data_IF_344517082459
#
_entry.id   IF_344517082459
#
_cell.length_a   1.000
_cell.length_b   1.000
_cell.length_c   1.000
_cell.angle_alpha   90.00
_cell.angle_beta   90.00
_cell.angle_gamma   90.00
#
_symmetry.space_group_name_H-M   'P 1'
#
loop_
_entity.id
_entity.type
_entity.pdbx_description
1 polymer ?
#
# COMPACT_ATOMS: atom_id res chain seq x y z
N UNK A 1 25.64 0.85 9.93
CA UNK A 1 25.00 1.07 11.61
C UNK A 1 24.90 0.31 12.43
N UNK A 2 25.42 0.44 13.85
CA UNK A 2 25.47 -0.05 15.03
C UNK A 2 24.20 -1.05 14.65
N UNK A 3 24.54 -2.30 15.10
CA UNK A 3 23.48 -3.56 15.31
C UNK A 3 22.19 -2.70 16.34
N UNK A 4 20.89 -2.80 16.54
CA UNK A 4 19.84 -1.99 16.90
C UNK A 4 18.89 -3.69 17.22
N UNK A 5 18.48 -3.57 18.33
CA UNK A 5 16.93 -4.71 18.84
C UNK A 5 16.14 -3.30 18.59
N UNK A 6 15.35 -4.08 17.80
CA UNK A 6 13.89 -3.00 17.32
C UNK A 6 12.39 -4.31 17.78
N UNK A 7 11.50 -2.74 18.34
CA UNK A 7 10.30 -3.38 18.07
C UNK A 7 9.67 -2.80 18.13
N UNK A 8 8.63 -3.81 16.72
CA UNK A 8 7.48 -2.95 15.48
C UNK A 8 6.06 -3.50 16.46
N UNK A 9 5.19 -2.59 17.03
CA UNK A 9 3.89 -2.50 17.52
C UNK A 9 2.80 -2.50 16.91
N UNK A 10 1.91 -3.70 15.99
CA UNK A 10 0.99 -3.46 15.44
C UNK A 10 0.49 -4.43 14.88
N UNK A 11 -0.43 -4.76 14.34
CA UNK A 11 -0.77 -6.11 13.65
C UNK A 11 0.08 -7.16 13.04
N UNK A 12 0.04 -8.58 13.03
CA UNK A 12 1.18 -9.68 12.58
C UNK A 12 0.09 -10.94 12.61
N UNK A 13 1.08 -11.53 11.91
CA UNK A 13 0.33 -13.15 12.10
C UNK A 13 -0.45 -13.39 13.71
N UNK A 14 -1.57 -14.30 14.19
CA UNK A 14 -2.83 -14.40 13.25
C UNK A 14 -3.35 -13.41 12.87
N UNK A 15 -3.26 -12.47 12.57
CA UNK A 15 -3.69 -11.26 12.06
C UNK A 15 -3.99 -11.15 10.81
N UNK A 16 -4.91 -10.98 9.72
CA UNK A 16 -4.33 -10.81 8.53
C UNK A 16 -4.92 -9.24 8.16
N UNK A 17 -4.55 -9.15 7.20
CA UNK A 17 -4.62 -7.77 6.19
C UNK A 17 -3.11 -6.82 5.97
N UNK A 18 -3.72 -5.62 5.11
CA UNK A 18 -2.27 -4.77 4.61
C UNK A 18 -1.44 -4.21 5.89
N UNK A 19 -1.67 -4.25 7.22
CA UNK A 19 -0.65 -3.76 7.76
C UNK A 19 -0.37 -5.09 8.89
N UNK A 20 -0.60 -6.28 8.71
CA UNK A 20 -0.04 -7.29 9.34
C UNK A 20 1.03 -7.56 8.02
N UNK A 21 0.67 -7.82 6.81
CA UNK A 21 1.67 -8.05 6.16
C UNK A 21 3.04 -6.83 5.83
N UNK A 22 2.07 -5.77 5.99
CA UNK A 22 3.38 -4.56 6.35
C UNK A 22 4.58 -4.71 7.49
N UNK A 23 3.62 -4.99 8.47
CA UNK A 23 4.42 -4.89 9.78
C UNK A 23 5.57 -6.13 9.60
N UNK A 24 5.24 -7.17 9.24
CA UNK A 24 5.96 -8.73 8.95
C UNK A 24 6.99 -7.89 7.81
N UNK A 25 6.94 -7.78 6.85
CA UNK A 25 7.64 -7.29 5.96
C UNK A 25 8.80 -6.21 6.25
N UNK A 26 8.14 -5.28 7.22
CA UNK A 26 9.49 -4.27 7.69
C UNK A 26 10.19 -4.73 8.76
N UNK A 27 9.59 -5.78 9.62
CA UNK A 27 10.59 -7.02 10.35
C UNK A 27 11.56 -7.17 9.56
N UNK A 28 11.00 -8.35 8.52
CA UNK A 28 12.45 -9.04 7.53
C UNK A 28 13.71 -8.36 7.07
N UNK A 29 13.06 -6.75 7.05
CA UNK A 29 13.90 -5.55 6.40
C UNK A 29 14.97 -5.86 7.60
N UNK A 30 14.47 -5.20 8.61
CA UNK A 30 15.36 -5.11 10.05
C UNK A 30 16.36 -6.08 9.80
N UNK A 31 15.94 -7.18 9.97
CA UNK A 31 16.53 -8.77 9.97
C UNK A 31 17.82 -8.56 9.04
N UNK A 32 17.23 -8.48 7.97
CA UNK A 32 18.19 -8.75 6.71
C UNK A 32 19.48 -7.64 6.43
N UNK A 33 19.39 -6.14 7.60
CA UNK A 33 19.85 -5.53 7.61
C UNK A 33 20.72 -5.76 8.86
N UNK A 34 20.62 -6.58 9.08
CA UNK A 34 21.42 -6.99 10.56
C UNK A 34 20.95 -6.74 12.07
N UNK A 35 20.03 -6.11 12.04
CA UNK A 35 19.24 -5.54 13.34
C UNK A 35 18.44 -6.88 14.06
N UNK A 36 18.69 -6.99 15.07
CA UNK A 36 17.14 -7.68 15.73
C UNK A 36 15.72 -7.44 15.92
N UNK A 37 14.77 -7.75 15.57
CA UNK A 37 13.54 -7.44 15.35
C UNK A 37 12.74 -8.18 16.22
N UNK A 38 11.96 -7.95 16.32
CA UNK A 38 10.26 -8.73 16.80
C UNK A 38 9.37 -7.90 17.06
N UNK A 39 7.60 -8.86 16.42
CA UNK A 39 6.92 -7.60 16.43
C UNK A 39 5.86 -8.42 17.83
N UNK A 40 5.52 -7.57 18.32
CA UNK A 40 4.31 -7.22 19.35
C UNK A 40 3.29 -6.95 18.90
N UNK A 41 2.17 -8.48 18.82
CA UNK A 41 1.21 -8.18 17.60
C UNK A 41 -0.17 -8.39 19.23
N UNK A 42 -1.29 -8.40 18.52
CA UNK A 42 -2.89 -8.48 19.52
C UNK A 42 -3.25 -9.99 19.86
N UNK A 43 -3.69 -10.29 20.97
CA UNK A 43 -4.40 -11.01 21.07
C UNK A 43 -5.49 -11.01 20.81
N UNK A 44 -5.93 -9.95 20.76
CA UNK A 44 -7.43 -9.07 20.73
C UNK A 44 -6.89 -8.00 19.75
N UNK A 45 -7.43 -7.54 18.61
CA UNK A 45 -7.57 -6.45 18.32
C UNK A 45 -8.43 -6.00 18.48
N UNK A 46 -10.00 -6.32 18.07
CA UNK A 46 -11.17 -5.75 17.68
C UNK A 46 -11.89 -6.74 18.40
N UNK A 47 -12.91 -6.41 19.47
CA UNK A 47 -13.77 -7.11 19.59
C UNK A 47 -15.12 -7.97 18.10
N UNK A 48 -15.58 -8.36 18.42
CA UNK A 48 -16.68 -9.29 17.48
C UNK A 48 -17.66 -8.13 16.98
N UNK A 49 -18.28 -7.77 17.34
CA UNK A 49 -19.37 -6.75 17.35
C UNK A 49 -18.46 -5.27 16.29
N UNK A 50 -17.29 -5.14 17.02
CA UNK A 50 -16.88 -4.07 16.38
C UNK A 50 -16.31 -4.62 14.92
N UNK A 51 -15.97 -5.63 14.36
CA UNK A 51 -15.35 -6.14 13.23
C UNK A 51 -16.17 -6.28 12.25
N UNK A 52 -16.09 -5.74 10.75
CA UNK A 52 -17.19 -4.89 9.78
C UNK A 52 -17.00 -6.76 8.64
N UNK A 53 -15.65 -7.31 9.00
CA UNK A 53 -15.50 -8.58 7.81
C UNK A 53 -16.36 -9.44 8.65
N UNK A 54 -15.91 -10.83 7.96
CA UNK A 54 -16.51 -12.11 8.18
C UNK A 54 -15.08 -12.87 9.44
N UNK A 55 -13.82 -12.53 9.05
CA UNK A 55 -12.49 -12.64 10.12
C UNK A 55 -11.60 -12.28 10.08
N UNK A 56 -10.71 -12.02 11.33
CA UNK A 56 -9.58 -10.80 11.18
C UNK A 56 -8.43 -11.65 10.84
N UNK A 57 -8.55 -12.85 11.28
CA UNK A 57 -7.45 -14.45 10.96
C UNK A 57 -7.20 -14.69 9.67
N UNK A 58 -5.75 -14.57 9.52
CA UNK A 58 -5.56 -15.30 8.25
C UNK A 58 -5.22 -16.86 8.66
N UNK A 59 -5.50 -17.70 6.94
CA UNK A 59 -5.27 -18.80 7.44
C UNK A 59 -4.14 -19.66 7.00
N UNK A 60 -3.04 -18.44 6.74
CA UNK A 60 -1.56 -18.78 6.53
C UNK A 60 -0.91 -19.49 7.72
N UNK A 61 -0.18 -20.42 7.21
CA UNK A 61 0.95 -20.99 8.18
C UNK A 61 1.78 -19.87 9.27
N UNK A 62 2.02 -19.86 10.51
CA UNK A 62 3.09 -19.07 11.36
C UNK A 62 4.30 -18.65 10.89
N UNK A 63 4.67 -17.26 10.27
CA UNK A 63 6.11 -17.23 10.00
C UNK A 63 6.74 -17.92 10.75
N UNK A 64 7.80 -18.50 10.56
CA UNK A 64 9.24 -18.99 11.15
C UNK A 64 10.44 -18.21 11.09
N UNK A 65 10.38 -17.35 9.88
CA UNK A 65 11.53 -16.20 10.08
C UNK A 65 11.55 -14.50 10.88
N UNK A 66 10.37 -14.69 11.62
CA UNK A 66 10.16 -13.61 12.37
C UNK A 66 9.62 -13.76 13.51
N UNK A 67 10.34 -13.09 14.65
CA UNK A 67 9.32 -13.63 16.06
C UNK A 67 8.33 -12.72 16.40
N UNK A 68 7.41 -13.27 16.69
CA UNK A 68 5.78 -12.59 16.82
C UNK A 68 5.12 -12.92 18.05
N UNK A 69 4.54 -12.04 19.05
CA UNK A 69 4.82 -12.42 20.19
C UNK A 69 3.06 -11.14 20.78
N UNK A 70 1.98 -12.44 19.95
CA UNK A 70 0.73 -12.23 20.35
C UNK A 70 0.10 -11.95 21.97
N UNK A 71 0.38 -10.77 22.20
CA UNK A 71 -0.25 -10.30 23.84
C UNK A 71 -0.98 -9.33 23.72
N UNK A 72 -1.51 -8.20 23.43
CA UNK A 72 -1.79 -7.08 23.75
C UNK A 72 -3.60 -7.34 22.99
N UNK A 73 -4.14 -7.21 24.13
CA UNK A 73 -5.65 -7.08 24.37
C UNK A 73 -5.91 -5.72 24.37
N UNK A 74 -6.56 -4.95 23.19
CA UNK A 74 -7.09 -3.52 22.97
C UNK A 74 -7.52 -3.21 24.09
N UNK A 75 -8.40 -3.74 24.55
CA UNK A 75 -9.92 -3.23 25.37
C UNK A 75 -9.23 -3.16 26.84
N UNK A 76 -8.18 -3.99 26.69
CA UNK A 76 -8.06 -4.37 28.67
C UNK A 76 -6.92 -3.67 29.20
N UNK A 77 -7.23 -3.00 30.22
CA UNK A 77 -5.64 -1.90 30.88
C UNK A 77 -4.86 -2.45 30.98
N UNK A 78 -5.68 -3.33 32.26
CA UNK A 78 -4.23 -4.30 33.22
C UNK A 78 -3.08 -5.17 32.46
N UNK A 79 -3.79 -5.35 31.02
CA UNK A 79 -3.05 -6.24 30.25
C UNK A 79 -1.73 -4.65 29.33
N UNK A 80 -2.46 -4.28 29.41
CA UNK A 80 -1.60 -3.22 28.67
C UNK A 80 -0.66 -2.77 29.72
N UNK A 81 -0.39 -2.39 31.22
CA UNK A 81 0.16 -2.48 32.14
C UNK A 81 1.48 -3.71 32.38
N UNK A 82 0.81 -4.71 31.94
CA UNK A 82 1.84 -6.11 31.88
C UNK A 82 2.50 -6.03 30.73
N UNK A 83 1.93 -6.09 29.41
CA UNK A 83 2.31 -5.82 28.45
C UNK A 83 3.84 -4.89 28.58
N UNK A 84 3.68 -3.85 28.81
CA UNK A 84 4.40 -2.47 28.90
C UNK A 84 5.93 -2.74 29.88
N UNK A 85 5.07 -3.24 30.63
CA UNK A 85 6.11 -3.73 31.98
C UNK A 85 7.31 -5.29 31.21
N UNK A 86 6.63 -6.03 30.76
CA UNK A 86 6.84 -6.76 30.02
C UNK A 86 8.43 -6.56 28.73
N UNK A 87 7.76 -5.82 28.34
CA UNK A 87 8.56 -5.12 26.61
C UNK A 87 9.23 -4.67 27.64
N UNK A 88 9.73 -3.65 28.41
CA UNK A 88 10.27 -2.64 29.17
C UNK A 88 11.82 -3.67 29.27
N UNK A 89 11.44 -4.43 30.16
CA UNK A 89 12.60 -5.42 30.93
C UNK A 89 13.26 -5.90 29.47
N UNK A 90 12.66 -5.95 28.28
CA UNK A 90 13.67 -6.47 27.08
C UNK A 90 14.53 -5.84 26.40
N UNK A 91 14.34 -4.24 26.92
CA UNK A 91 15.58 -3.71 26.82
C UNK A 91 15.74 -3.35 25.33
N UNK A 92 14.47 -2.53 24.37
CA UNK A 92 14.98 -2.01 22.80
C UNK A 92 15.65 -1.10 23.02
N UNK A 93 16.77 -0.62 21.46
CA UNK A 93 16.85 0.93 21.21
C UNK A 93 15.43 1.36 20.98
N UNK A 94 14.55 0.77 20.08
CA UNK A 94 13.98 1.81 19.06
C UNK A 94 12.68 0.77 19.41
N UNK A 95 11.26 1.57 19.66
CA UNK A 95 9.80 0.86 19.39
C UNK A 95 9.66 1.48 18.53
N UNK A 96 8.63 0.69 17.36
CA UNK A 96 8.14 1.25 16.33
C UNK A 96 6.72 0.91 16.34
N UNK A 97 5.95 1.94 16.60
CA UNK A 97 4.09 1.80 16.84
C UNK A 97 3.76 2.17 15.56
N UNK A 98 2.91 1.32 14.63
CA UNK A 98 2.01 1.29 13.63
C UNK A 98 0.63 1.73 14.16
N UNK A 99 0.51 3.18 13.70
CA UNK A 99 -1.02 3.72 14.19
C UNK A 99 -1.85 4.01 13.61
N UNK A 100 -2.86 3.87 13.63
CA UNK A 100 -3.94 3.73 12.14
C UNK A 100 -5.42 4.43 12.52
N UNK A 101 -5.46 4.55 13.92
CA UNK A 101 -6.82 4.43 14.33
C UNK A 101 -6.77 5.27 16.12
N UNK A 102 -7.57 5.35 16.44
CA UNK A 102 -7.93 6.59 17.36
C UNK A 102 -8.04 5.39 18.58
N UNK A 103 -8.80 4.37 18.29
CA UNK A 103 -9.04 3.17 18.98
C UNK A 103 -8.02 2.42 19.66
N UNK A 104 -6.63 2.45 19.18
CA UNK A 104 -5.67 1.87 19.27
C UNK A 104 -5.00 2.85 20.22
N UNK A 105 -5.34 4.13 20.77
CA UNK A 105 -4.45 5.07 21.15
C UNK A 105 -4.22 4.58 22.66
N UNK A 106 -5.24 4.72 23.55
CA UNK A 106 -5.25 4.22 24.51
C UNK A 106 -4.21 2.98 25.08
N UNK A 107 -4.12 1.86 24.74
CA UNK A 107 -3.40 0.79 24.26
C UNK A 107 -2.18 1.46 23.97
N UNK A 108 -1.82 1.88 22.97
CA UNK A 108 -0.40 1.94 22.41
C UNK A 108 0.48 3.48 23.32
N UNK A 109 -0.23 4.39 23.91
CA UNK A 109 0.40 5.06 24.84
C UNK A 109 0.44 5.01 26.08
N UNK A 110 -0.49 3.80 26.76
CA UNK A 110 -0.13 3.11 28.10
C UNK A 110 1.01 2.38 27.81
N UNK A 111 1.22 1.75 27.17
CA UNK A 111 2.32 0.64 26.54
C UNK A 111 3.90 1.53 26.41
N UNK A 112 4.02 2.45 25.59
CA UNK A 112 4.91 3.29 25.06
C UNK A 112 5.41 4.40 26.20
N UNK A 113 4.06 4.86 27.37
CA UNK A 113 4.38 5.21 28.85
C UNK A 113 5.73 4.40 29.80
N UNK A 114 4.80 3.31 30.06
CA UNK A 114 5.61 2.23 30.63
C UNK A 114 7.30 1.92 30.08
N UNK A 115 7.38 1.74 28.02
CA UNK A 115 8.50 1.41 28.22
C UNK A 115 9.74 2.83 28.21
N UNK A 116 8.94 3.91 27.55
CA UNK A 116 9.63 5.15 28.34
C UNK A 116 10.29 5.48 29.49
N UNK A 117 9.01 5.19 30.31
CA UNK A 117 9.77 5.47 31.67
C UNK A 117 10.56 4.58 32.18
N UNK A 118 11.04 2.86 31.70
CA UNK A 118 11.67 1.63 32.21
C UNK A 118 13.20 1.77 31.49
N UNK A 119 12.90 2.31 30.29
CA UNK A 119 14.17 2.06 29.13
C UNK A 119 14.66 3.32 28.63
N UNK A 120 15.55 3.06 28.12
CA UNK A 120 16.14 4.26 26.96
C UNK A 120 15.89 4.50 25.29
N UNK A 121 14.53 3.52 25.45
CA UNK A 121 14.37 2.71 23.78
C UNK A 121 13.48 4.09 23.16
N UNK A 122 14.23 4.76 21.98
CA UNK A 122 12.91 5.55 20.87
C UNK A 122 11.74 5.21 20.58
N UNK A 123 11.08 6.27 20.94
CA UNK A 123 9.70 5.77 20.52
C UNK A 123 9.15 6.21 19.47
N UNK A 124 8.64 5.32 17.99
CA UNK A 124 8.80 6.25 16.82
C UNK A 124 7.32 5.50 16.15
N UNK A 125 6.19 6.31 15.67
CA UNK A 125 5.55 6.24 14.85
C UNK A 125 5.04 6.27 13.54
N UNK A 126 5.15 5.04 13.14
CA UNK A 126 4.35 4.99 11.29
C UNK A 126 2.91 5.57 11.59
N UNK A 127 2.17 6.78 10.90
CA UNK A 127 1.02 6.97 11.16
C UNK A 127 0.41 6.72 10.08
N UNK A 128 -0.08 6.31 9.44
CA UNK A 128 -1.50 5.81 8.44
C UNK A 128 -2.30 6.80 8.71
N UNK A 129 -3.40 7.11 9.66
CA UNK A 129 -4.26 7.77 9.52
C UNK A 129 -4.38 8.36 11.16
N UNK A 130 -4.55 10.17 11.04
CA UNK A 130 -4.63 10.97 12.46
C UNK A 130 -6.12 11.08 12.72
N UNK A 131 -6.76 11.49 12.03
CA UNK A 131 -7.95 12.12 12.34
C UNK A 131 -9.27 11.07 10.99
N UNK A 132 -9.74 10.20 12.10
CA UNK A 132 -10.82 9.22 11.50
C UNK A 132 -12.15 10.02 10.88
N UNK A 133 -12.34 9.07 9.45
CA UNK A 133 -13.12 10.01 8.63
C UNK A 133 -14.55 10.40 9.48
N UNK A 134 -14.85 9.82 10.59
CA UNK A 134 -16.34 9.88 11.12
C UNK A 134 -15.58 10.22 12.71
N UNK A 135 -15.53 11.23 13.22
CA UNK A 135 -14.63 12.29 14.26
C UNK A 135 -15.78 12.24 15.18
N UNK A 136 -15.60 11.16 16.36
CA UNK A 136 -15.97 11.13 17.71
C UNK A 136 -15.19 11.89 18.69
N UNK A 137 -15.95 12.66 19.57
CA UNK A 137 -15.95 13.57 20.73
C UNK A 137 -14.00 13.36 21.42
N UNK A 138 -14.16 12.14 21.50
CA UNK A 138 -12.94 11.44 22.33
C UNK A 138 -11.37 11.58 21.21
N UNK A 139 -11.60 11.34 19.98
CA UNK A 139 -10.87 10.52 19.16
C UNK A 139 -9.61 11.79 19.22
N UNK A 140 -9.83 12.74 19.26
CA UNK A 140 -8.86 14.00 19.40
C UNK A 140 -7.85 13.70 20.52
N UNK A 141 -8.49 13.63 21.80
CA UNK A 141 -7.82 13.74 23.14
C UNK A 141 -7.08 12.09 23.18
N UNK A 142 -7.72 10.78 22.80
CA UNK A 142 -7.06 9.82 22.73
C UNK A 142 -5.74 9.72 21.56
N UNK A 143 -5.96 10.26 20.75
CA UNK A 143 -4.75 10.15 19.64
C UNK A 143 -3.66 11.21 20.18
N UNK A 144 -3.86 12.36 21.05
CA UNK A 144 -3.14 13.07 21.54
C UNK A 144 -2.35 12.54 22.65
N UNK A 145 -3.09 11.53 23.37
CA UNK A 145 -2.40 10.92 24.59
C UNK A 145 -1.35 9.93 24.24
N UNK A 146 -1.51 8.72 22.90
CA UNK A 146 -0.69 8.18 22.31
C UNK A 146 0.92 9.40 21.25
N UNK A 147 0.36 10.22 20.83
CA UNK A 147 1.54 10.81 20.12
C UNK A 147 2.04 11.82 20.99
N UNK A 148 1.90 12.25 21.84
CA UNK A 148 2.66 12.82 22.95
C UNK A 148 3.92 11.83 23.18
N UNK A 149 3.53 10.98 23.65
CA UNK A 149 4.53 9.63 24.01
C UNK A 149 5.50 9.48 23.15
N UNK A 150 5.93 9.22 21.85
CA UNK A 150 6.36 9.37 20.97
C UNK A 150 7.60 10.27 20.67
N UNK A 151 8.74 9.53 20.26
CA UNK A 151 9.91 10.87 19.75
C UNK A 151 9.76 10.86 18.33
N UNK A 152 9.50 10.69 17.43
CA UNK A 152 9.64 10.48 16.27
C UNK A 152 8.10 10.43 15.61
N UNK A 153 8.32 10.23 14.04
CA UNK A 153 7.06 10.31 13.52
C UNK A 153 7.37 10.05 11.71
N UNK A 154 7.10 8.62 11.11
CA UNK A 154 7.25 9.01 10.05
C UNK A 154 5.44 8.56 9.45
N UNK A 155 5.56 9.60 8.32
CA UNK A 155 3.89 9.33 7.32
C UNK A 155 4.02 8.74 6.30
N UNK A 156 3.14 8.13 5.54
CA UNK A 156 3.09 7.51 4.27
C UNK A 156 2.27 8.38 3.28
N UNK A 157 1.62 9.59 3.85
CA UNK A 157 1.01 10.36 2.89
C UNK A 157 0.93 11.78 3.76
N UNK A 158 1.30 12.90 2.31
CA UNK A 158 1.26 14.05 2.64
C UNK A 158 0.65 14.68 3.76
N UNK A 159 -0.82 14.05 3.63
CA UNK A 159 -1.91 15.12 4.28
C UNK A 159 -2.12 14.41 5.77
N UNK A 160 -1.46 13.37 5.93
CA UNK A 160 -1.51 13.12 7.50
C UNK A 160 0.16 13.78 7.83
N UNK A 161 1.38 13.78 7.55
CA UNK A 161 2.36 14.33 7.70
C UNK A 161 2.51 15.87 7.79
N UNK A 162 1.06 16.20 7.29
CA UNK A 162 0.93 17.94 7.78
C UNK A 162 -0.01 17.43 8.79
N UNK A 163 -1.04 17.02 9.01
CA UNK A 163 -1.73 16.56 10.31
C UNK A 163 -0.89 16.46 11.81
N UNK A 164 0.13 15.60 11.52
CA UNK A 164 1.24 15.34 12.33
C UNK A 164 2.32 16.26 12.75
N UNK A 165 2.65 17.19 11.84
CA UNK A 165 3.20 18.79 11.87
C UNK A 165 2.02 19.56 13.02
N UNK A 166 1.21 20.24 12.35
CA UNK A 166 0.04 20.48 13.22
C UNK A 166 -0.06 20.09 15.12
N UNK A 167 -0.10 18.71 15.11
CA UNK A 167 -0.33 18.38 16.54
C UNK A 167 1.10 18.30 17.66
N UNK A 168 2.18 17.75 16.56
CA UNK A 168 3.30 17.72 17.48
C UNK A 168 4.34 18.01 16.74
N UNK A 169 4.17 19.75 16.57
CA UNK A 169 5.21 20.90 15.93
C UNK A 169 6.74 20.73 16.13
N UNK A 170 7.13 20.02 17.13
CA UNK A 170 8.41 20.61 17.68
C UNK A 170 8.91 19.06 17.73
N UNK A 171 8.55 17.79 17.11
CA UNK A 171 8.74 16.78 16.88
C UNK A 171 9.43 16.40 16.43
N UNK A 172 10.86 15.41 16.17
CA UNK A 172 11.45 15.18 14.73
C UNK A 172 10.22 14.56 13.59
N UNK A 173 10.15 14.38 12.01
CA UNK A 173 8.79 13.61 11.53
C UNK A 173 9.78 13.47 9.94
N UNK A 174 9.38 12.57 9.50
CA UNK A 174 9.73 12.15 7.93
C UNK A 174 8.23 12.20 7.09
N UNK A 175 8.55 12.56 6.12
CA UNK A 175 7.64 11.28 5.01
C UNK A 175 8.19 10.51 4.00
N UNK A 176 7.63 9.42 3.91
CA UNK A 176 8.21 8.45 3.33
C UNK A 176 7.08 8.04 2.38
N UNK A 177 6.79 8.10 1.07
CA UNK A 177 5.90 7.07 0.32
C UNK A 177 5.91 5.65 0.89
N UNK A 178 4.95 4.95 0.69
CA UNK A 178 4.76 3.85 0.95
C UNK A 178 5.77 2.68 0.07
N UNK A 179 6.52 1.62 0.61
CA UNK A 179 7.05 0.65 0.02
C UNK A 179 6.72 -0.32 -1.49
N UNK A 180 7.65 0.08 -1.97
CA UNK A 180 6.75 -1.24 -2.83
C UNK A 180 6.20 -2.63 -2.39
N UNK A 181 5.27 -3.30 -3.06
CA UNK A 181 5.04 -4.19 -2.53
C UNK A 181 5.82 -5.76 -3.29
N UNK A 182 7.06 -6.30 -2.94
CA UNK A 182 7.63 -7.43 -3.61
C UNK A 182 7.42 -8.76 -3.34
N UNK A 183 6.11 -8.99 -2.92
CA UNK A 183 5.77 -10.14 -2.39
C UNK A 183 5.12 -11.23 -3.32
N UNK A 184 4.44 -10.76 -4.84
CA UNK A 184 3.97 -11.14 -5.35
C UNK A 184 4.71 -11.98 -6.25
N UNK A 185 5.92 -12.18 -6.09
CA UNK A 185 7.02 -13.06 -6.77
C UNK A 185 7.68 -12.06 -7.73
N UNK A 186 8.81 -13.26 -8.23
CA UNK A 186 9.56 -12.13 -8.99
C UNK A 186 9.21 -12.08 -10.67
N UNK A 187 9.69 -10.78 -11.15
CA UNK A 187 9.01 -10.22 -13.02
C UNK A 187 9.35 -11.13 -13.56
N UNK A 188 8.82 -11.76 -14.57
CA UNK A 188 8.54 -13.23 -15.53
C UNK A 188 9.41 -11.80 -16.50
N UNK A 189 9.61 -12.45 -17.67
CA UNK A 189 9.85 -12.01 -19.36
C UNK A 189 8.28 -11.54 -19.79
N UNK A 190 8.09 -10.53 -20.62
CA UNK A 190 6.62 -10.54 -21.30
C UNK A 190 6.13 -11.76 -21.77
N UNK A 191 6.88 -12.34 -22.41
CA UNK A 191 6.56 -13.02 -23.57
C UNK A 191 6.26 -14.13 -22.76
N UNK A 192 7.22 -14.90 -21.11
CA UNK A 192 6.54 -15.82 -20.33
C UNK A 192 5.20 -15.76 -19.86
N UNK A 193 5.42 -14.22 -19.50
CA UNK A 193 3.92 -13.98 -18.49
C UNK A 193 2.81 -14.16 -19.94
N UNK A 194 2.46 -13.32 -20.92
CA UNK A 194 1.79 -13.55 -21.47
C UNK A 194 1.37 -14.71 -22.46
N UNK A 195 2.52 -15.91 -22.87
CA UNK A 195 2.27 -16.98 -22.25
C UNK A 195 1.23 -18.09 -20.82
N UNK A 196 1.72 -17.19 -20.06
CA UNK A 196 1.02 -18.29 -18.68
C UNK A 196 -0.54 -17.39 -18.70
N UNK A 197 -0.90 -16.49 -19.19
CA UNK A 197 -2.16 -15.95 -19.83
C UNK A 197 -3.12 -16.63 -20.44
N UNK A 198 -1.68 -17.15 -21.45
CA UNK A 198 -3.12 -17.46 -22.97
C UNK A 198 -2.88 -16.21 -23.91
N UNK A 199 -2.06 -15.01 -23.46
CA UNK A 199 -2.26 -14.55 -24.51
C UNK A 199 -1.15 -13.95 -25.54
N UNK A 200 -2.18 -13.20 -26.59
CA UNK A 200 -0.93 -13.18 -28.00
C UNK A 200 0.08 -12.41 -28.01
N UNK A 201 1.17 -12.99 -28.25
CA UNK A 201 2.37 -12.04 -28.00
C UNK A 201 2.68 -11.38 -28.74
N UNK A 202 1.68 -11.10 -29.77
CA UNK A 202 2.14 -9.60 -30.84
C UNK A 202 1.32 -8.82 -30.48
N UNK A 203 0.34 -8.80 -29.70
CA UNK A 203 -0.53 -8.03 -28.84
C UNK A 203 0.14 -7.04 -28.15
N UNK A 204 -0.14 -5.41 -27.65
CA UNK A 204 0.21 -4.73 -26.54
C UNK A 204 -0.97 -4.82 -25.32
N UNK A 205 -0.63 -4.74 -24.37
CA UNK A 205 -1.53 -4.82 -23.07
C UNK A 205 -1.50 -3.53 -22.10
N UNK A 206 -2.78 -2.94 -22.06
CA UNK A 206 -2.54 -1.91 -20.68
C UNK A 206 -3.66 -2.97 -19.81
N UNK A 207 -2.88 -2.45 -18.76
CA UNK A 207 -3.73 -3.19 -17.50
C UNK A 207 -4.86 -2.27 -16.46
N UNK A 208 -5.33 -2.51 -16.17
CA UNK A 208 -6.40 -2.29 -15.22
C UNK A 208 -6.29 -3.38 -13.60
N UNK A 209 -6.15 -3.28 -13.12
CA UNK A 209 -5.85 -3.98 -11.60
C UNK A 209 -6.54 -3.58 -10.48
N UNK A 210 -6.82 -4.94 -9.83
CA UNK A 210 -7.13 -4.96 -8.07
C UNK A 210 -9.07 -4.31 -8.29
N UNK A 211 -9.54 -4.94 -7.28
CA UNK A 211 -10.97 -4.64 -7.17
C UNK A 211 -12.14 -3.69 -7.66
N UNK A 212 -12.68 -4.08 -8.65
CA UNK A 212 -13.14 -3.10 -9.32
C UNK A 212 -14.48 -1.84 -8.64
N UNK A 213 -14.40 -1.29 -8.23
CA UNK A 213 -15.15 -0.47 -7.59
C UNK A 213 -14.92 1.02 -8.56
N UNK A 214 -16.81 1.54 -8.31
CA UNK A 214 -16.81 2.96 -9.19
C UNK A 214 -16.24 3.67 -9.07
N UNK A 215 -15.38 4.39 -7.68
CA UNK A 215 -14.30 5.41 -7.83
C UNK A 215 -12.82 5.11 -8.23
N UNK A 216 -12.93 3.64 -8.89
CA UNK A 216 -11.45 3.25 -9.42
C UNK A 216 -11.74 3.35 -10.99
N UNK A 217 -12.45 4.02 -11.33
CA UNK A 217 -13.30 4.56 -13.03
C UNK A 217 -12.93 3.47 -13.73
N UNK A 218 -13.27 2.18 -13.71
CA UNK A 218 -13.31 1.63 -15.02
C UNK A 218 -14.25 2.04 -16.44
N UNK A 219 -15.43 2.70 -15.73
CA UNK A 219 -16.13 3.10 -17.04
C UNK A 219 -15.00 4.18 -17.49
N UNK A 220 -14.65 4.77 -17.15
CA UNK A 220 -13.88 6.12 -17.68
C UNK A 220 -12.80 5.59 -18.47
N UNK A 221 -12.02 4.37 -17.88
CA UNK A 221 -11.22 3.94 -19.32
C UNK A 221 -11.71 3.01 -19.96
N UNK A 222 -12.85 2.26 -19.85
CA UNK A 222 -13.39 2.11 -21.08
C UNK A 222 -13.64 3.31 -22.26
N UNK A 223 -14.58 4.07 -21.56
CA UNK A 223 -15.11 5.15 -22.42
C UNK A 223 -13.56 5.92 -23.42
N UNK A 224 -12.78 5.91 -22.50
CA UNK A 224 -11.47 6.48 -23.17
C UNK A 224 -10.74 5.23 -24.31
N UNK A 225 -10.68 4.20 -23.87
CA UNK A 225 -9.76 3.15 -24.58
C UNK A 225 -10.98 2.50 -25.92
N UNK A 226 -12.24 3.09 -26.38
CA UNK A 226 -13.50 3.07 -27.16
C UNK A 226 -12.79 4.17 -28.52
N UNK A 227 -11.96 5.27 -27.90
CA UNK A 227 -11.33 6.16 -29.14
C UNK A 227 -10.82 5.32 -30.26
N UNK A 228 -11.47 5.91 -31.43
CA UNK A 228 -11.94 5.66 -32.93
C UNK A 228 -10.10 5.53 -33.27
N UNK A 229 -8.91 6.41 -32.60
CA UNK A 229 -7.69 6.51 -32.95
C UNK A 229 -6.68 5.66 -32.45
N UNK A 230 -7.56 4.77 -31.19
CA UNK A 230 -6.95 3.75 -30.66
C UNK A 230 -7.17 2.25 -30.62
N UNK A 231 -8.30 2.05 -32.19
CA UNK A 231 -8.36 1.50 -32.65
C UNK A 231 -7.83 0.55 -33.71
N UNK A 232 -7.08 1.71 -33.97
CA UNK A 232 -6.10 1.22 -35.21
C UNK A 232 -4.63 0.45 -34.46
N UNK A 233 -4.66 0.91 -33.49
CA UNK A 233 -3.50 0.17 -32.65
C UNK A 233 -3.71 -1.38 -32.25
N UNK A 234 -2.48 -2.24 -32.65
CA UNK A 234 -2.63 -3.43 -32.19
C UNK A 234 -2.81 -3.69 -30.53
N UNK A 235 -3.60 -2.92 -29.74
CA UNK A 235 -3.72 -3.14 -28.34
C UNK A 235 -4.53 -3.77 -27.71
N UNK A 236 -4.90 -4.60 -26.82
CA UNK A 236 -5.82 -4.52 -25.98
C UNK A 236 -6.11 -4.29 -24.42
N UNK A 237 -7.07 -4.20 -23.22
CA UNK A 237 -6.56 -3.63 -22.05
C UNK A 237 -7.53 -5.15 -21.28
N UNK A 238 -6.53 -5.64 -20.26
CA UNK A 238 -6.52 -6.20 -19.06
C UNK A 238 -7.01 -5.82 -18.22
N UNK A 239 -8.70 -6.17 -17.50
CA UNK A 239 -9.20 -6.12 -16.75
C UNK A 239 -8.61 -6.67 -15.26
N UNK A 240 -8.28 -6.94 -14.68
CA UNK A 240 -7.58 -7.87 -13.52
C UNK A 240 -8.39 -7.51 -12.20
N UNK A 241 -9.28 -8.22 -11.99
CA UNK A 241 -9.82 -8.41 -10.43
C UNK A 241 -11.51 -8.41 -10.09
N UNK A 242 -11.54 -8.73 -9.13
CA UNK A 242 -13.08 -8.85 -8.51
C UNK A 242 -14.18 -7.90 -8.70
N UNK A 243 -15.30 -7.83 -9.11
CA UNK A 243 -15.81 -6.55 -9.00
C UNK A 243 -16.86 -6.59 -7.42
N UNK A 244 -16.71 -5.54 -6.78
CA UNK A 244 -17.41 -5.52 -5.41
C UNK A 244 -18.73 -4.30 -5.69
N UNK A 245 -19.32 -4.58 -6.43
CA UNK A 245 -20.19 -3.66 -7.32
C UNK A 245 -21.06 -4.85 -8.32
N UNK A 246 -22.16 -4.28 -8.91
CA UNK A 246 -22.90 -4.89 -9.69
C UNK A 246 -21.99 -4.64 -11.20
N UNK A 247 -21.71 -5.80 -11.83
CA UNK A 247 -21.13 -5.97 -12.80
C UNK A 247 -21.86 -5.43 -13.85
N UNK A 248 -23.00 -5.71 -14.03
CA UNK A 248 -23.92 -5.49 -15.62
C UNK A 248 -23.93 -4.49 -16.30
N UNK A 249 -24.20 -2.76 -15.49
CA UNK A 249 -23.46 -1.68 -16.60
C UNK A 249 -22.17 -1.49 -17.03
N UNK A 250 -21.62 -2.36 -16.42
CA UNK A 250 -19.96 -2.40 -17.16
C UNK A 250 -19.98 -3.74 -18.38
N UNK A 251 -20.70 -4.55 -18.33
CA UNK A 251 -20.98 -5.52 -19.13
C UNK A 251 -22.08 -4.59 -20.60
N UNK A 252 -22.91 -4.01 -20.06
CA UNK A 252 -23.69 -3.35 -21.03
C UNK A 252 -22.68 -2.01 -22.48
N UNK A 253 -22.00 -1.34 -21.17
CA UNK A 253 -21.07 -0.51 -21.63
C UNK A 253 -20.31 -1.07 -22.69
N UNK A 254 -19.84 -2.10 -22.34
CA UNK A 254 -18.79 -2.74 -22.96
C UNK A 254 -19.28 -3.12 -24.70
N UNK A 255 -20.30 -3.85 -24.08
CA UNK A 255 -21.13 -4.10 -25.78
C UNK A 255 -21.65 -2.72 -26.82
N UNK A 256 -22.08 -1.89 -25.94
CA UNK A 256 -22.43 -0.53 -26.38
C UNK A 256 -20.74 0.03 -27.10
N UNK A 257 -19.84 0.40 -26.77
CA UNK A 257 -18.41 0.56 -27.08
C UNK A 257 -18.00 -0.22 -28.16
N UNK A 258 -18.28 -1.30 -28.21
CA UNK A 258 -17.94 -2.30 -29.48
C UNK A 258 -16.32 -3.07 -28.62
N UNK A 259 -16.10 -3.43 -27.84
CA UNK A 259 -15.11 -3.36 -27.22
C UNK A 259 -14.88 -4.99 -26.66
N UNK A 260 -15.58 -5.85 -26.66
CA UNK A 260 -15.67 -7.20 -26.63
C UNK A 260 -14.14 -8.02 -26.86
N UNK A 261 -13.92 -7.58 -28.11
CA UNK A 261 -12.55 -8.37 -28.44
C UNK A 261 -11.74 -8.03 -28.40
N UNK A 262 -11.56 -6.22 -27.51
CA UNK A 262 -10.43 -5.66 -27.16
C UNK A 262 -10.21 -6.25 -26.00
N UNK A 263 -11.04 -6.63 -25.40
CA UNK A 263 -10.46 -6.58 -23.56
C UNK A 263 -10.49 -8.13 -23.44
N UNK A 264 -9.47 -8.46 -22.27
CA UNK A 264 -9.07 -9.58 -21.80
C UNK A 264 -9.73 -9.38 -19.75
N UNK A 265 -10.65 -10.39 -19.84
CA UNK A 265 -11.57 -9.92 -18.82
C UNK A 265 -11.22 -11.10 -17.67
N UNK A 266 -10.73 -10.88 -16.57
CA UNK A 266 -10.01 -11.60 -15.33
C UNK A 266 -10.84 -11.21 -14.28
N UNK A 267 -11.70 -11.23 -13.79
CA UNK A 267 -12.85 -10.60 -13.08
C UNK A 267 -13.11 -11.71 -11.93
N UNK A 268 -12.65 -12.81 -11.73
CA UNK A 268 -12.55 -13.18 -10.30
C UNK A 268 -11.48 -12.52 -9.43
N UNK A 269 -11.36 -13.39 -7.93
CA UNK A 269 -9.75 -12.63 -7.60
C UNK A 269 -8.49 -13.20 -7.56
N UNK A 270 -7.85 -12.62 -8.33
CA UNK A 270 -6.22 -12.48 -8.85
C UNK A 270 -5.70 -13.22 -7.15
N UNK A 271 -5.26 -14.61 -7.30
CA UNK A 271 -4.24 -14.88 -6.07
C UNK A 271 -3.12 -14.01 -6.50
N UNK A 272 -2.37 -13.50 -5.02
CA UNK A 272 -0.37 -13.33 -5.23
C UNK A 272 0.51 -13.80 -6.02
N UNK A 273 -0.01 -15.37 -5.91
CA UNK A 273 1.47 -16.03 -6.77
C UNK A 273 0.79 -15.72 -8.14
N UNK A 274 0.21 -14.97 -9.15
CA UNK A 274 -0.43 -15.00 -10.43
C UNK A 274 -0.38 -13.69 -10.44
N UNK A 275 -0.57 -12.37 -9.44
CA UNK A 275 0.05 -10.86 -9.69
C UNK A 275 0.96 -10.65 -10.60
N UNK A 276 2.20 -10.88 -10.38
CA UNK A 276 3.51 -11.02 -11.30
C UNK A 276 3.79 -11.31 -12.72
N UNK A 277 2.60 -12.25 -13.23
CA UNK A 277 1.75 -12.41 -14.90
C UNK A 277 1.02 -11.21 -15.43
N UNK A 278 0.29 -10.73 -14.83
CA UNK A 278 -0.63 -9.77 -15.03
C UNK A 278 0.17 -8.78 -15.49
N UNK A 279 1.21 -8.29 -14.07
CA UNK A 279 2.18 -6.93 -14.43
C UNK A 279 3.09 -7.05 -15.02
N UNK A 280 3.57 -8.12 -15.34
CA UNK A 280 5.13 -8.23 -16.72
C UNK A 280 4.53 -8.62 -17.96
N UNK A 281 3.20 -8.95 -18.05
CA UNK A 281 2.39 -8.86 -19.31
C UNK A 281 2.21 -7.76 -19.63
N UNK A 282 1.76 -6.75 -18.95
CA UNK A 282 1.28 -5.50 -18.96
C UNK A 282 2.68 -4.48 -20.01
N UNK A 283 2.22 -3.69 -20.70
CA UNK A 283 3.01 -2.48 -21.30
C UNK A 283 3.27 -1.28 -20.03
N UNK A 284 2.11 -0.94 -19.91
CA UNK A 284 1.32 0.16 -19.06
C UNK A 284 0.09 -0.32 -18.23
N UNK A 285 0.64 0.44 -16.54
CA UNK A 285 -0.40 0.02 -15.91
C UNK A 285 -1.35 1.51 -15.79
N UNK A 286 -2.55 1.13 -15.95
CA UNK A 286 -3.80 2.55 -16.04
C UNK A 286 -4.64 2.41 -14.91
N UNK A 287 -4.55 3.72 -14.26
CA UNK A 287 -5.54 3.94 -13.11
C UNK A 287 -6.42 5.31 -13.25
N UNK A 288 -7.44 4.96 -13.63
CA UNK A 288 -8.00 5.86 -13.98
C UNK A 288 -9.46 6.60 -13.08
N UNK A 289 -8.52 6.49 -11.85
CA UNK A 289 -9.46 6.62 -10.24
C UNK A 289 -10.45 8.12 -10.32
N UNK A 290 -11.19 7.96 -9.79
CA UNK A 290 -11.93 9.16 -9.30
C UNK A 290 -11.94 9.90 -8.62
N UNK A 291 -11.22 9.07 -7.30
CA UNK A 291 -11.18 9.62 -5.91
C UNK A 291 -9.74 8.63 -5.58
N UNK A 292 -8.93 9.24 -4.80
CA UNK A 292 -7.48 8.03 -3.64
C UNK A 292 -6.95 9.25 -3.26
N UNK A 293 -6.78 8.37 -1.92
CA UNK A 293 -5.65 9.04 -1.01
C UNK A 293 -4.65 8.22 -1.60
N UNK A 294 -4.44 7.01 -1.61
CA UNK A 294 -3.16 6.37 -2.25
C UNK A 294 -3.85 4.91 -3.04
N UNK A 295 -2.75 4.38 -3.51
CA UNK A 295 -2.88 3.28 -4.15
C UNK A 295 -1.61 2.00 -3.96
N UNK A 296 -2.31 0.69 -3.52
CA UNK A 296 -1.46 0.02 -3.94
C UNK A 296 -0.94 -0.60 -5.23
N UNK A 297 -2.22 -0.79 -6.48
CA UNK A 297 -1.22 -0.93 -7.63
C UNK A 297 -0.15 -0.03 -8.11
N UNK A 298 -0.07 0.97 -7.69
CA UNK A 298 1.20 1.91 -7.83
C UNK A 298 2.49 1.02 -7.67
N UNK A 299 2.63 1.29 -6.41
CA UNK A 299 3.51 0.22 -5.50
C UNK A 299 4.03 -1.09 -6.30
N UNK A 300 2.80 -1.78 -6.85
CA UNK A 300 3.05 -2.50 -7.49
C UNK A 300 3.95 -2.56 -8.75
N UNK A 301 3.07 -1.54 -8.98
CA UNK A 301 3.91 -0.94 -10.85
C UNK A 301 5.33 -1.00 -10.82
N UNK A 302 6.04 0.07 -9.79
CA UNK A 302 6.91 0.68 -9.23
C UNK A 302 7.84 -0.80 -8.99
N UNK A 303 7.10 -1.78 -8.36
CA UNK A 303 8.23 -3.29 -8.37
C UNK A 303 8.65 -3.97 -9.58
N UNK A 304 7.53 -3.68 -10.86
CA UNK A 304 7.46 -4.33 -11.56
C UNK A 304 8.13 -3.17 -13.14
N UNK A 305 8.61 -2.50 -12.15
CA UNK A 305 8.85 -1.49 -13.70
C UNK A 305 7.96 -1.36 -14.91
N UNK A 306 6.75 -0.91 -14.59
CA UNK A 306 5.35 -0.75 -15.40
C UNK A 306 5.34 0.76 -15.28
N UNK A 307 5.51 1.40 -16.73
CA UNK A 307 5.21 2.79 -16.70
C UNK A 307 3.36 2.73 -16.49
N UNK A 308 3.23 4.13 -15.73
CA UNK A 308 1.93 4.10 -15.60
C UNK A 308 1.02 5.34 -16.17
N UNK A 309 -0.60 5.15 -16.02
CA UNK A 309 -1.13 6.26 -16.49
C UNK A 309 -2.30 6.01 -15.53
N UNK A 310 -2.00 7.65 -14.49
CA UNK A 310 -3.15 7.52 -13.57
C UNK A 310 -3.73 8.93 -13.68
N UNK A 311 -5.34 9.32 -12.98
CA UNK A 311 -5.60 10.37 -13.37
C UNK A 311 -4.96 11.19 -11.44
N UNK A 312 -5.12 12.47 -11.72
CA UNK A 312 -4.42 13.71 -10.83
C UNK A 312 -6.21 13.88 -9.60
N UNK A 313 -5.77 12.60 -8.98
CA UNK A 313 -6.57 12.48 -7.79
C UNK A 313 -5.83 12.12 -7.03
N UNK A 314 -6.22 13.12 -5.60
CA UNK A 314 -5.52 12.28 -4.13
C UNK A 314 -3.90 12.02 -4.14
N UNK A 315 -3.35 11.45 -4.02
CA UNK A 315 -1.77 11.04 -3.86
C UNK A 315 -1.18 10.09 -4.96
N UNK A 316 -2.01 10.05 -6.35
CA UNK A 316 -1.65 9.41 -6.97
C UNK A 316 -0.61 10.29 -7.80
N UNK A 317 -0.69 11.18 -8.12
CA UNK A 317 0.08 12.50 -9.15
C UNK A 317 1.07 12.92 -8.53
N UNK A 318 1.59 12.87 -7.18
CA UNK A 318 2.82 13.11 -6.27
C UNK A 318 3.68 11.40 -6.72
N UNK A 319 2.96 10.56 -7.14
CA UNK A 319 3.71 9.21 -7.01
C UNK A 319 4.37 8.84 -8.79
N UNK A 320 3.43 9.82 -9.54
CA UNK A 320 3.64 9.09 -10.66
C UNK A 320 4.03 10.56 -12.11
N UNK A 321 5.56 10.77 -11.39
CA UNK A 321 5.95 12.73 -12.29
C UNK A 321 5.66 11.79 -13.56
N UNK A 322 4.95 13.03 -14.10
CA UNK A 322 4.20 13.05 -15.13
C UNK A 322 5.27 13.18 -16.52
N UNK A 323 5.50 12.60 -17.55
CA UNK A 323 6.51 12.27 -18.55
C UNK A 323 7.58 11.90 -18.59
N UNK A 324 7.74 11.45 -17.19
CA UNK A 324 9.20 10.91 -17.06
C UNK A 324 9.12 9.46 -16.92
N UNK A 325 7.78 8.52 -15.64
CA UNK A 325 7.30 7.46 -15.32
C UNK A 325 6.73 6.80 -15.76
N UNK A 326 5.41 8.07 -16.76
CA UNK A 326 4.24 7.80 -17.28
C UNK A 326 3.72 8.78 -17.04
N UNK A 327 2.28 9.09 -16.94
CA UNK A 327 1.23 10.18 -17.50
C UNK A 327 0.17 10.54 -16.25
N UNK A 328 -0.23 11.74 -16.10
CA UNK A 328 -1.15 12.06 -15.45
C UNK A 328 -1.63 12.63 -16.12
N UNK A 329 -3.43 12.62 -15.74
CA UNK A 329 -4.20 12.87 -16.52
C UNK A 329 -5.14 13.76 -15.75
N UNK A 330 -5.90 14.49 -15.89
CA UNK A 330 -7.02 14.79 -15.68
C UNK A 330 -8.28 13.77 -16.02
N UNK A 331 -9.63 13.47 -15.07
CA UNK A 331 -10.70 13.09 -15.22
C UNK A 331 -11.29 13.37 -16.51
N UNK A 332 -10.57 13.28 -17.58
CA UNK A 332 -11.01 13.19 -18.73
C UNK A 332 -10.26 12.11 -20.16
N UNK A 333 -11.34 11.52 -20.88
CA UNK A 333 -11.57 10.39 -21.51
C UNK A 333 -10.81 10.72 -22.58
N UNK A 334 -10.53 12.31 -23.21
CA UNK A 334 -9.85 12.59 -24.59
C UNK A 334 -8.39 12.49 -24.22
N UNK A 335 -8.10 13.05 -22.92
CA UNK A 335 -6.67 13.30 -22.74
C UNK A 335 -6.33 11.70 -21.97
N UNK A 336 -6.70 10.76 -21.53
CA UNK A 336 -6.38 9.41 -21.43
C UNK A 336 -6.33 8.73 -22.95
N UNK A 337 -6.66 9.03 -23.32
CA UNK A 337 -6.76 8.34 -25.14
C UNK A 337 -5.21 9.08 -25.46
N UNK A 338 -5.06 10.53 -25.74
CA UNK A 338 -4.20 11.00 -26.21
C UNK A 338 -2.42 10.74 -25.29
N UNK A 339 -2.66 10.62 -24.65
CA UNK A 339 -1.71 9.75 -23.50
C UNK A 339 -1.57 7.99 -24.02
N UNK A 340 -2.65 7.39 -23.93
CA UNK A 340 -2.20 6.08 -24.31
C UNK A 340 -1.63 6.04 -26.07
N UNK A 341 -2.02 7.23 -26.91
CA UNK A 341 -1.62 7.13 -28.14
C UNK A 341 0.10 7.47 -28.22
N UNK A 342 0.09 8.63 -27.19
CA UNK A 342 1.64 8.99 -27.83
C UNK A 342 2.53 7.65 -26.64
N UNK A 343 2.02 7.15 -25.81
CA UNK A 343 2.80 6.05 -25.55
C UNK A 343 3.35 5.21 -26.71
N UNK A 344 2.34 4.67 -27.09
CA UNK A 344 2.65 3.43 -28.30
C UNK A 344 2.85 4.38 -29.45
N UNK A 345 2.42 5.64 -30.10
CA UNK A 345 3.17 5.97 -31.30
C UNK A 345 4.62 6.61 -31.10
N UNK A 346 5.12 7.04 -30.34
CA UNK A 346 6.42 8.05 -29.03
C UNK A 346 7.25 6.52 -28.96
N UNK A 347 6.84 5.51 -29.04
CA UNK A 347 7.80 4.26 -28.00
C UNK A 347 8.16 4.63 -26.46
N UNK A 348 7.58 5.06 -26.00
CA UNK A 348 7.95 5.43 -24.64
C UNK A 348 8.38 4.34 -23.44
N UNK A 349 7.98 3.58 -23.73
CA UNK A 349 8.01 2.25 -22.82
C UNK A 349 9.16 2.29 -22.55
N UNK A 350 10.37 1.73 -23.26
CA UNK A 350 11.65 1.66 -22.74
C UNK A 350 11.84 3.08 -21.95
N UNK A 351 12.42 4.30 -22.57
CA UNK A 351 12.58 5.59 -21.78
C UNK A 351 11.94 5.74 -20.22
N UNK A 352 10.63 5.26 -20.07
CA UNK A 352 9.42 5.56 -18.56
C UNK A 352 10.42 4.29 -17.86
N UNK A 353 10.94 3.03 -18.24
CA UNK A 353 11.42 1.71 -17.53
C UNK A 353 12.58 2.51 -17.13
N UNK A 354 13.19 2.75 -17.68
CA UNK A 354 14.69 3.52 -17.25
C UNK A 354 14.49 4.19 -16.00
N UNK A 355 13.58 5.49 -16.43
CA UNK A 355 13.45 6.65 -15.18
C UNK A 355 12.53 5.95 -14.29
N UNK A 356 12.16 4.86 -14.32
CA UNK A 356 10.67 4.06 -13.09
C UNK A 356 12.28 3.51 -11.99
N UNK A 357 13.00 2.48 -12.83
CA UNK A 357 14.24 2.08 -11.94
C UNK A 357 15.01 3.27 -11.25
N UNK A 358 15.74 4.39 -11.86
CA UNK A 358 15.68 5.30 -10.80
C UNK A 358 15.25 5.81 -9.51
N UNK A 359 13.26 6.22 -10.09
CA UNK A 359 12.13 6.78 -9.25
C UNK A 359 12.00 6.04 -8.25
N UNK A 360 12.34 4.47 -7.93
CA UNK A 360 11.77 3.45 -7.18
C UNK A 360 12.67 3.03 -6.47
N UNK A 361 13.88 3.74 -6.08
CA UNK A 361 15.14 3.70 -5.48
C UNK A 361 14.09 4.19 -3.58
N UNK A 362 13.96 5.27 -3.65
CA UNK A 362 12.75 5.74 -2.86
C UNK A 362 11.50 5.26 -2.22
N UNK A 363 11.36 4.26 -2.73
CA UNK A 363 10.50 3.61 -2.47
C UNK A 363 10.82 1.82 -1.75
N UNK A 364 11.75 1.88 -1.67
CA UNK A 364 12.51 0.64 -1.15
C UNK A 364 12.60 0.52 0.20
N UNK A 365 11.87 -0.76 0.85
CA UNK A 365 12.01 -0.91 2.23
C UNK A 365 13.16 -1.04 3.08
N UNK A 366 14.31 -0.97 2.25
CA UNK A 366 15.55 -0.30 3.06
C UNK A 366 15.83 1.59 2.87
N UNK A 367 14.88 2.10 2.41
CA UNK A 367 15.31 3.42 2.51
C UNK A 367 13.99 3.91 3.63
N UNK A 368 12.89 3.09 3.42
CA UNK A 368 12.23 3.28 4.58
C UNK A 368 12.53 2.90 6.54
N UNK A 369 13.36 1.87 6.14
CA UNK A 369 13.87 1.30 7.69
C UNK A 369 15.04 2.33 7.94
N UNK A 370 15.94 2.85 7.05
CA UNK A 370 16.46 4.26 7.19
C UNK A 370 16.44 5.39 7.35
N UNK A 371 15.35 5.75 6.68
CA UNK A 371 14.56 6.87 7.43
C UNK A 371 13.64 6.80 9.01
N UNK A 372 13.34 5.64 9.16
CA UNK A 372 12.93 5.39 10.62
C UNK A 372 13.96 5.55 11.82
N UNK A 373 15.07 4.66 10.83
CA UNK A 373 16.08 4.92 12.24
C UNK A 373 17.08 5.96 12.70
N UNK A 374 16.86 6.88 11.59
CA UNK A 374 17.65 8.39 11.74
C UNK A 374 16.26 9.20 12.31
N UNK A 375 14.81 9.23 12.42
CA UNK A 375 14.47 9.74 13.59
C UNK A 375 15.01 9.64 14.69
#
# INVERSE_FOLDING_TARGET
MSKKKILIVGPAWPLRGGLATYNERLCREFVSQGHSCQILSFSLQYPSILFPGKTQFSSDPKPTDIEIISSINSINPFNWLKVGNSMAKKQYDVVIFRYWMSFMAPSFGTIARIIKKKSSAKIIAITDNIIPHENKFFDSAFTNYFLQTCDGFLSMSRAVFEQVMQRQPNKPRTYVAHPMYDMFGEQLSKSNAKKALGLDENTNYLLFFGFIRKYKGLQLLLESFADKRLKALPIKLIVAGEFYEDHKPYDELIVQLGLENRLVLATDFIPNNKVNQYFSAADMVVQTYLNATQSGVTQIAYFYDKPMLVTDVGGLAELVPHQKVGYVSLINKKQIADYILDFYNNNREQSFIENIKKEKEKFTWSYLAKELLSL
#
